data_IF_720264570672
#
_entry.id   IF_720264570672
#
_cell.length_a   1.000
_cell.length_b   1.000
_cell.length_c   1.000
_cell.angle_alpha   90.00
_cell.angle_beta   90.00
_cell.angle_gamma   90.00
#
_symmetry.space_group_name_H-M   'P 1'
#
loop_
_entity.id
_entity.type
_entity.pdbx_description
1 polymer ?
#
# COMPACT_ATOMS: atom_id res chain seq x y z
N UNK A 1 54.88 -8.47 -5.19
CA UNK A 1 53.56 -9.12 -4.94
C UNK A 1 52.72 -7.81 -5.43
N UNK A 2 51.39 -8.57 -6.19
CA UNK A 2 51.03 -8.04 -7.73
C UNK A 2 49.94 -7.05 -7.69
N UNK A 3 50.39 -5.41 -8.28
CA UNK A 3 49.30 -4.94 -8.54
C UNK A 3 48.14 -5.27 -9.03
N UNK A 4 48.33 -6.17 -10.14
CA UNK A 4 46.81 -7.03 -10.74
C UNK A 4 46.14 -7.81 -9.47
N UNK A 5 46.70 -8.29 -8.89
CA UNK A 5 46.02 -9.09 -7.27
C UNK A 5 44.89 -7.85 -6.23
N UNK A 6 45.68 -6.28 -6.36
CA UNK A 6 45.05 -5.65 -5.59
C UNK A 6 43.71 -4.47 -6.67
N UNK A 7 44.15 -4.92 -7.58
CA UNK A 7 42.68 -4.41 -8.61
C UNK A 7 41.70 -5.26 -8.95
N UNK A 8 41.67 -6.31 -8.64
CA UNK A 8 40.87 -7.61 -8.38
C UNK A 8 40.24 -7.65 -7.30
N UNK A 9 40.46 -7.09 -6.17
CA UNK A 9 40.13 -7.03 -4.73
C UNK A 9 39.11 -5.85 -4.72
N UNK A 10 39.30 -4.96 -5.19
CA UNK A 10 38.81 -3.83 -5.35
C UNK A 10 37.76 -3.70 -6.00
N UNK A 11 37.62 -4.41 -7.13
CA UNK A 11 36.79 -4.56 -7.64
C UNK A 11 35.23 -6.15 -7.81
N UNK A 12 35.94 -6.53 -6.94
CA UNK A 12 35.10 -7.88 -6.14
C UNK A 12 33.92 -6.42 -5.17
N UNK A 13 34.35 -5.78 -4.63
CA UNK A 13 33.93 -5.35 -3.17
C UNK A 13 32.63 -4.41 -4.01
N UNK A 14 32.56 -3.71 -4.99
CA UNK A 14 31.48 -2.94 -6.15
C UNK A 14 30.27 -3.55 -6.68
N UNK A 15 30.34 -5.04 -6.95
CA UNK A 15 29.67 -5.96 -7.50
C UNK A 15 27.81 -6.30 -6.32
N UNK A 16 28.65 -6.03 -4.46
CA UNK A 16 27.34 -6.76 -3.68
C UNK A 16 26.43 -5.42 -3.12
N UNK A 17 26.11 -4.61 -4.03
CA UNK A 17 25.10 -3.51 -3.24
C UNK A 17 23.66 -3.25 -3.98
N UNK A 18 23.14 -4.24 -4.96
CA UNK A 18 21.85 -4.39 -5.69
C UNK A 18 21.67 -5.33 -5.20
N UNK A 19 21.24 -4.85 -3.77
CA UNK A 19 19.73 -5.58 -2.65
C UNK A 19 18.98 -4.87 -3.30
N UNK A 20 18.09 -5.07 -4.43
CA UNK A 20 16.60 -4.65 -3.91
C UNK A 20 15.74 -5.69 -2.77
N UNK A 21 15.96 -4.89 -1.97
CA UNK A 21 15.63 -5.43 -0.64
C UNK A 21 13.83 -4.93 -1.09
N UNK A 22 12.79 -5.95 -1.46
CA UNK A 22 11.44 -6.34 -1.44
C UNK A 22 10.92 -6.51 0.03
N UNK A 23 10.74 -5.36 0.63
CA UNK A 23 9.75 -5.61 1.71
C UNK A 23 8.64 -6.07 1.63
N UNK A 24 8.39 -7.27 2.15
CA UNK A 24 6.96 -8.28 1.85
C UNK A 24 5.89 -6.98 2.65
N UNK A 25 4.80 -6.72 1.78
CA UNK A 25 3.79 -6.11 2.89
C UNK A 25 3.67 -7.18 3.69
N UNK A 26 2.95 -6.85 5.08
CA UNK A 26 2.69 -7.53 5.88
C UNK A 26 0.67 -7.36 5.74
N UNK A 27 0.13 -8.52 4.96
CA UNK A 27 -1.57 -8.01 4.91
C UNK A 27 -2.01 -9.61 5.20
N UNK A 28 -2.77 -9.09 6.20
CA UNK A 28 -3.28 -9.75 7.07
C UNK A 28 -4.95 -10.15 6.74
N UNK A 29 -5.56 -11.54 6.65
CA UNK A 29 -6.61 -11.72 5.82
C UNK A 29 -8.01 -11.73 7.52
N UNK A 30 -8.76 -11.59 7.25
CA UNK A 30 -10.01 -11.79 8.26
C UNK A 30 -10.70 -12.34 6.91
N UNK A 31 -10.78 -13.67 7.17
CA UNK A 31 -11.74 -14.56 6.13
C UNK A 31 -11.15 -15.33 4.79
N UNK A 32 -12.62 -15.94 3.91
CA UNK A 32 -12.12 -16.24 3.00
C UNK A 32 -12.90 -15.19 1.93
N UNK A 33 -11.90 -14.72 1.20
CA UNK A 33 -12.49 -13.81 0.17
C UNK A 33 -13.10 -14.14 -1.01
N UNK A 34 -14.18 -14.45 -1.75
CA UNK A 34 -14.74 -15.15 -3.19
C UNK A 34 -15.14 -13.66 -3.61
N UNK A 35 -14.62 -13.31 -5.07
CA UNK A 35 -14.88 -12.22 -5.69
C UNK A 35 -15.21 -13.22 -6.77
N UNK A 36 -17.02 -13.33 -7.14
CA UNK A 36 -17.76 -13.51 -8.40
C UNK A 36 -16.75 -13.09 -9.76
N UNK A 37 -16.41 -14.37 -10.46
CA UNK A 37 -16.23 -13.48 -11.77
C UNK A 37 -16.63 -12.58 -12.28
N UNK A 38 -16.04 -11.32 -12.71
CA UNK A 38 -16.29 -10.22 -13.75
C UNK A 38 -16.85 -9.40 -12.54
N UNK A 39 -16.65 -9.55 -11.48
CA UNK A 39 -17.68 -8.27 -10.27
C UNK A 39 -16.56 -6.84 -10.45
N UNK A 40 -17.38 -6.22 -10.72
CA UNK A 40 -16.85 -4.88 -10.23
C UNK A 40 -17.21 -4.18 -8.92
N UNK A 41 -16.08 -3.08 -8.57
CA UNK A 41 -15.88 -2.97 -7.20
C UNK A 41 -15.81 -1.37 -7.08
N UNK A 42 -16.34 -0.69 -6.45
CA UNK A 42 -16.96 0.85 -5.85
C UNK A 42 -16.13 1.02 -4.52
N UNK A 43 -15.72 2.13 -4.37
CA UNK A 43 -14.94 2.10 -3.12
C UNK A 43 -16.31 3.22 -2.76
N UNK A 44 -17.20 2.76 -1.61
CA UNK A 44 -17.91 3.24 -0.83
C UNK A 44 -17.98 4.30 0.02
N UNK A 45 -16.62 3.86 0.85
CA UNK A 45 -16.10 4.70 1.92
C UNK A 45 -14.46 4.51 2.34
N UNK A 46 -14.13 5.91 2.67
CA UNK A 46 -12.52 5.87 3.43
C UNK A 46 -13.33 6.42 5.07
N UNK A 47 -12.97 6.09 5.68
CA UNK A 47 -12.95 6.42 7.26
C UNK A 47 -11.36 6.97 8.07
N UNK A 48 -11.30 7.80 8.42
CA UNK A 48 -10.53 8.11 9.54
C UNK A 48 -10.60 7.27 10.46
N UNK A 49 -10.50 6.70 11.77
CA UNK A 49 -10.27 6.17 12.82
C UNK A 49 -9.46 6.27 13.43
N UNK A 50 -8.07 6.82 12.98
CA UNK A 50 -7.36 7.29 13.57
C UNK A 50 -7.06 8.62 15.35
N UNK A 51 -8.23 8.34 15.64
CA UNK A 51 -8.80 9.42 16.71
C UNK A 51 -7.84 10.78 16.58
N UNK A 52 -7.44 11.02 15.64
CA UNK A 52 -6.25 12.14 15.25
C UNK A 52 -6.91 13.35 14.77
N UNK A 53 -6.38 14.62 14.66
CA UNK A 53 -6.33 15.15 13.62
C UNK A 53 -5.45 15.80 12.79
N UNK A 54 -5.45 15.11 11.58
CA UNK A 54 -3.79 14.96 10.90
C UNK A 54 -4.18 16.38 9.91
N UNK A 55 -2.77 16.58 9.83
CA UNK A 55 -2.53 17.80 8.98
C UNK A 55 -3.04 17.75 7.40
N UNK A 56 -3.10 16.75 6.60
CA UNK A 56 -3.36 15.67 5.62
C UNK A 56 -4.61 14.82 5.54
N UNK A 57 -5.28 15.06 4.21
CA UNK A 57 -6.78 14.64 4.05
C UNK A 57 -5.71 13.19 3.86
N UNK A 58 -6.30 12.29 4.43
CA UNK A 58 -5.99 10.77 4.45
C UNK A 58 -6.91 10.24 4.03
N UNK A 59 -8.35 10.98 4.13
CA UNK A 59 -9.66 10.22 3.68
C UNK A 59 -9.41 10.19 1.87
N UNK A 60 -9.08 11.52 1.56
CA UNK A 60 -8.86 12.10 0.05
C UNK A 60 -7.77 10.97 -0.66
N UNK A 61 -6.55 11.25 0.36
CA UNK A 61 -5.42 10.33 -0.79
C UNK A 61 -5.79 8.89 -0.83
N UNK A 62 -6.37 7.77 0.22
CA UNK A 62 -6.19 6.79 0.03
C UNK A 62 -7.66 6.24 -1.04
N UNK A 63 -8.57 7.51 -0.62
CA UNK A 63 -9.90 6.76 -2.06
C UNK A 63 -9.35 7.07 -3.07
N UNK A 64 -8.56 8.35 -3.43
CA UNK A 64 -7.69 7.91 -4.70
C UNK A 64 -6.94 7.05 -4.99
N UNK A 65 -5.85 6.56 -4.21
CA UNK A 65 -5.27 5.26 -4.34
C UNK A 65 -6.08 3.97 -4.46
N UNK A 66 -7.02 4.18 -3.61
CA UNK A 66 -7.79 2.60 -3.78
C UNK A 66 -8.15 2.73 -5.37
N UNK A 67 -9.20 3.64 -5.76
CA UNK A 67 -9.70 4.19 -7.00
C UNK A 67 -8.85 3.79 -8.48
N UNK A 68 -7.69 4.62 -8.10
CA UNK A 68 -6.48 3.95 -9.15
C UNK A 68 -5.77 2.69 -9.23
N UNK A 69 -6.00 1.76 -7.73
CA UNK A 69 -5.34 0.42 -7.66
C UNK A 69 -6.51 -0.42 -8.53
N UNK A 70 -7.90 -0.18 -8.10
CA UNK A 70 -8.80 -0.77 -8.78
C UNK A 70 -9.08 -0.72 -10.35
N UNK A 71 -8.35 0.29 -10.68
CA UNK A 71 -8.80 0.69 -12.26
C UNK A 71 -7.57 0.17 -12.60
N UNK A 72 -6.47 0.19 -12.46
CA UNK A 72 -5.24 -0.64 -12.77
C UNK A 72 -5.25 -2.02 -12.56
N UNK A 73 -6.16 -2.50 -12.05
CA UNK A 73 -6.66 -4.29 -12.51
C UNK A 73 -8.38 -4.53 -12.98
N UNK A 74 -8.57 -3.14 -13.45
CA UNK A 74 -9.59 -3.11 -14.36
C UNK A 74 -11.14 -3.63 -13.40
N UNK A 75 -10.55 -3.52 -12.24
CA UNK A 75 -12.28 -3.88 -11.17
C UNK A 75 -12.78 -2.65 -10.89
N UNK A 76 -12.33 -1.87 -11.29
CA UNK A 76 -13.12 0.09 -10.72
C UNK A 76 -14.46 -0.54 -11.65
N UNK A 77 -15.56 -0.13 -10.89
CA UNK A 77 -16.66 0.12 -11.35
C UNK A 77 -16.79 1.62 -11.67
N UNK A 78 -17.56 1.78 -12.71
CA UNK A 78 -17.84 3.09 -13.33
C UNK A 78 -19.21 3.87 -13.70
N UNK A 79 -20.09 2.91 -13.48
CA UNK A 79 -21.17 3.50 -13.58
C UNK A 79 -22.07 2.49 -14.47
N UNK A 80 -21.34 1.68 -14.71
CA UNK A 80 -22.21 0.71 -16.07
C UNK A 80 -23.61 0.11 -15.25
N UNK A 81 -24.86 0.37 -16.34
CA UNK A 81 -26.08 -0.13 -15.62
C UNK A 81 -26.28 -1.53 -16.28
N UNK A 82 -27.06 -2.18 -14.51
CA UNK A 82 -27.00 -3.03 -14.48
C UNK A 82 -26.20 -4.31 -13.80
N UNK A 83 -24.98 -3.70 -13.77
CA UNK A 83 -23.63 -4.11 -12.54
C UNK A 83 -23.70 -3.52 -11.42
N UNK A 84 -24.11 -4.84 -10.16
CA UNK A 84 -24.28 -4.12 -9.06
C UNK A 84 -22.68 -4.62 -8.42
N UNK A 85 -21.91 -3.10 -8.22
CA UNK A 85 -20.75 -3.68 -7.55
C UNK A 85 -20.48 -3.57 -6.85
N UNK A 86 -19.46 -4.45 -5.86
CA UNK A 86 -19.19 -4.72 -4.42
C UNK A 86 -18.82 -3.87 -4.00
N UNK A 87 -18.65 -3.03 -2.96
CA UNK A 87 -18.42 -2.05 -1.81
C UNK A 87 -17.36 -2.65 -1.50
N UNK A 88 -16.41 -1.10 -1.68
CA UNK A 88 -14.87 -1.42 -0.53
C UNK A 88 -15.24 -0.43 0.04
N UNK A 89 -15.28 -0.65 1.34
CA UNK A 89 -14.93 0.33 2.84
C UNK A 89 -13.61 0.38 3.03
N UNK A 90 -12.65 1.33 3.60
CA UNK A 90 -11.33 1.17 3.98
C UNK A 90 -11.73 2.17 5.39
N UNK A 91 -10.85 1.39 6.02
CA UNK A 91 -10.54 2.01 7.75
C UNK A 91 -9.18 2.68 7.91
N UNK A 92 -9.26 4.23 8.10
CA UNK A 92 -7.08 4.70 8.23
C UNK A 92 -7.10 4.35 10.13
N UNK A 93 -6.42 3.46 10.54
CA UNK A 93 -6.33 2.96 11.91
C UNK A 93 -5.53 3.73 12.32
N UNK A 94 -4.51 3.83 11.51
CA UNK A 94 -3.11 4.96 12.18
C UNK A 94 -2.46 5.39 11.12
N UNK A 95 -2.05 6.63 11.04
CA UNK A 95 -1.11 6.99 10.22
C UNK A 95 -0.25 7.61 10.95
N UNK A 96 1.18 7.74 10.39
CA UNK A 96 2.32 8.72 11.07
C UNK A 96 2.86 9.70 9.86
N UNK A 97 3.22 10.56 9.55
CA UNK A 97 3.62 11.21 9.04
C UNK A 97 5.02 11.47 8.81
N UNK A 98 5.46 11.14 8.04
CA UNK A 98 7.08 10.91 8.15
C UNK A 98 7.94 12.00 8.27
N UNK A 99 8.95 12.59 8.45
CA UNK A 99 9.68 13.69 8.49
C UNK A 99 10.96 13.66 8.22
N UNK A 100 11.14 14.25 6.81
CA UNK A 100 12.29 14.41 6.22
C UNK A 100 13.74 14.63 6.96
N UNK A 101 13.97 16.09 7.83
CA UNK A 101 14.54 15.95 8.85
C UNK A 101 15.36 14.85 10.04
N UNK A 102 14.04 14.64 10.38
CA UNK A 102 14.47 13.66 11.15
C UNK A 102 14.80 12.08 10.82
N UNK A 103 14.71 11.90 9.55
CA UNK A 103 15.25 10.45 8.64
C UNK A 103 16.62 11.26 8.23
N UNK A 104 17.41 12.53 8.16
CA UNK A 104 18.44 12.74 7.92
C UNK A 104 19.72 12.62 9.22
N UNK A 105 18.88 12.60 10.11
CA UNK A 105 19.46 12.72 11.27
C UNK A 105 19.19 12.07 12.19
N UNK A 106 18.14 11.07 12.21
CA UNK A 106 18.87 9.13 13.07
C UNK A 106 18.26 8.29 11.84
N UNK A 107 19.40 7.73 12.04
CA UNK A 107 18.75 6.23 11.07
C UNK A 107 17.81 5.58 11.15
N UNK A 108 16.71 5.53 10.45
CA UNK A 108 15.24 4.49 11.31
C UNK A 108 14.28 4.79 11.71
N UNK A 109 14.63 6.59 11.55
CA UNK A 109 13.51 7.44 12.04
C UNK A 109 13.04 8.51 11.19
N UNK A 110 11.51 8.54 11.71
CA UNK A 110 11.12 9.87 10.18
C UNK A 110 10.16 9.04 8.94
N UNK A 111 10.19 7.39 9.36
CA UNK A 111 9.44 6.87 8.18
C UNK A 111 7.69 7.34 8.53
N UNK A 112 7.43 7.12 6.71
CA UNK A 112 5.43 7.48 6.65
C UNK A 112 5.09 5.73 7.46
N UNK A 113 4.12 6.08 8.36
CA UNK A 113 3.57 4.72 8.52
C UNK A 113 2.24 4.71 8.09
N UNK A 114 1.15 3.68 7.18
CA UNK A 114 -0.36 3.71 7.28
C UNK A 114 -0.52 2.06 7.64
N UNK A 115 -1.85 2.12 8.72
CA UNK A 115 -2.29 0.80 8.97
C UNK A 115 -3.28 1.35 8.77
N UNK A 116 -4.08 -0.22 7.82
CA UNK A 116 -5.32 0.88 7.59
C UNK A 116 -6.19 -1.14 7.35
N UNK A 117 -6.98 -0.94 7.57
CA UNK A 117 -8.71 -2.24 7.20
C UNK A 117 -9.17 -1.70 6.33
N UNK A 118 -9.50 -3.07 5.11
CA UNK A 118 -10.30 -2.94 4.14
C UNK A 118 -11.33 -3.61 3.98
N UNK A 119 -12.55 -3.53 4.20
CA UNK A 119 -13.56 -4.50 4.12
C UNK A 119 -14.10 -4.60 2.79
N UNK A 120 -14.52 -5.96 2.12
CA UNK A 120 -15.33 -5.86 1.20
C UNK A 120 -17.07 -6.53 1.22
N UNK A 121 -17.63 -6.26 0.92
CA UNK A 121 -18.99 -5.88 0.93
C UNK A 121 -19.76 -6.31 -0.69
N UNK A 122 -20.96 -7.24 -0.21
CA UNK A 122 -22.12 -6.91 -0.72
C UNK A 122 -23.73 -6.69 -0.74
N UNK A 123 -23.95 -5.46 -0.35
CA UNK A 123 -24.64 -4.68 0.11
C UNK A 123 -24.55 -4.90 1.30
N UNK A 124 -25.10 -5.29 1.89
CA UNK A 124 -25.11 -5.92 3.64
C UNK A 124 -24.30 -6.90 4.43
N UNK A 125 -23.41 -7.65 3.52
CA UNK A 125 -22.97 -8.71 3.65
C UNK A 125 -21.48 -8.43 3.56
N UNK A 126 -21.09 -8.51 4.56
CA UNK A 126 -19.06 -8.72 4.62
C UNK A 126 -18.62 -9.58 4.08
N UNK A 127 -17.76 -10.25 2.90
CA UNK A 127 -17.19 -10.96 2.24
C UNK A 127 -16.05 -11.14 2.90
N UNK A 128 -15.53 -9.87 3.22
CA UNK A 128 -13.93 -10.34 4.52
C UNK A 128 -13.40 -8.92 4.21
N UNK A 129 -12.32 -9.06 5.34
CA UNK A 129 -11.45 -7.67 5.64
C UNK A 129 -9.76 -8.28 5.54
N UNK A 130 -9.26 -6.98 4.66
CA UNK A 130 -8.12 -6.86 4.50
C UNK A 130 -7.21 -5.67 5.57
N UNK A 131 -6.06 -6.30 6.74
CA UNK A 131 -5.58 -5.41 7.52
C UNK A 131 -3.90 -4.81 6.03
N UNK A 132 -3.92 -3.97 6.20
CA UNK A 132 -2.68 -3.56 5.28
C UNK A 132 -1.87 -2.46 6.48
N UNK A 133 -0.52 -2.99 6.42
CA UNK A 133 0.43 -2.21 6.84
C UNK A 133 1.13 -2.00 6.18
N UNK A 134 1.39 -0.65 6.05
CA UNK A 134 2.72 -0.21 4.94
C UNK A 134 3.97 0.47 5.83
N UNK A 135 5.05 0.76 5.59
CA UNK A 135 6.06 1.50 6.05
C UNK A 135 6.89 2.40 5.46
N UNK A 136 6.87 3.34 5.12
CA UNK A 136 7.67 3.94 3.80
C UNK A 136 9.11 4.49 4.60
N UNK A 137 10.25 3.79 5.08
CA UNK A 137 10.90 4.14 5.47
C UNK A 137 12.07 5.00 4.72
N UNK A 138 12.69 4.81 3.31
CA UNK A 138 13.53 5.46 2.42
C UNK A 138 14.00 4.98 1.13
N UNK A 139 13.50 5.87 0.27
CA UNK A 139 14.30 5.10 -1.10
C UNK A 139 13.76 6.03 -2.69
N UNK A 140 13.07 6.94 -2.62
CA UNK A 140 13.09 8.10 -3.80
C UNK A 140 13.04 9.47 -3.60
N UNK A 141 13.94 9.97 -2.99
CA UNK A 141 15.08 10.83 -2.85
C UNK A 141 14.29 12.53 -2.60
N UNK A 142 14.46 13.20 -1.62
CA UNK A 142 14.72 14.76 -1.71
C UNK A 142 13.36 15.04 -1.90
N UNK A 143 12.40 14.70 -2.50
CA UNK A 143 11.16 15.01 -3.59
C UNK A 143 9.87 15.10 -1.85
N UNK A 144 9.15 16.59 -1.93
CA UNK A 144 8.28 17.12 -0.93
C UNK A 144 7.32 16.25 -1.63
N UNK A 145 6.60 14.83 -0.49
CA UNK A 145 5.68 14.14 -1.13
C UNK A 145 5.80 12.85 -1.37
N UNK A 146 7.34 12.29 -1.06
CA UNK A 146 7.09 10.85 -1.13
C UNK A 146 6.34 10.47 0.54
N UNK A 147 5.70 10.76 1.18
CA UNK A 147 4.97 10.14 2.06
C UNK A 147 3.86 9.66 1.43
N UNK A 148 3.33 10.25 0.22
CA UNK A 148 1.75 9.75 -0.06
C UNK A 148 1.85 8.47 -0.70
N UNK A 149 3.34 8.01 -1.15
CA UNK A 149 3.16 6.42 -1.73
C UNK A 149 3.08 5.93 -1.35
N UNK A 150 2.78 6.02 0.17
CA UNK A 150 2.23 4.72 1.78
C UNK A 150 0.78 4.82 1.38
N UNK A 151 0.14 5.21 0.78
CA UNK A 151 -1.01 4.88 0.44
C UNK A 151 -1.53 4.69 -1.02
N UNK A 152 -0.76 4.36 -1.64
CA UNK A 152 -0.45 4.25 -3.01
C UNK A 152 -0.06 2.73 -3.19
N UNK A 153 0.92 2.48 -1.94
CA UNK A 153 1.56 0.96 -2.09
C UNK A 153 0.59 0.21 -1.12
N UNK A 154 -0.06 0.48 -0.70
CA UNK A 154 -0.95 -0.13 0.47
C UNK A 154 -2.57 -0.04 -0.14
N UNK A 155 -2.71 0.38 -0.75
CA UNK A 155 -4.34 0.04 -1.57
C UNK A 155 -3.58 -1.12 -3.02
N UNK A 156 -2.64 -0.78 -3.40
CA UNK A 156 -1.85 -1.94 -4.73
C UNK A 156 -1.98 -3.32 -4.04
N UNK A 157 -1.20 -3.57 -2.37
CA UNK A 157 -1.29 -4.19 -1.77
C UNK A 157 -2.64 -5.03 -1.49
N UNK A 158 -3.62 -4.10 -0.79
CA UNK A 158 -4.76 -4.50 -0.70
C UNK A 158 -5.69 -4.79 -2.08
N UNK A 159 -5.97 -4.39 -2.75
CA UNK A 159 -6.37 -4.75 -3.96
C UNK A 159 -5.40 -6.33 -4.59
N UNK A 160 -4.40 -6.25 -4.60
CA UNK A 160 -3.49 -7.55 -4.99
C UNK A 160 -4.30 -8.83 -4.48
N UNK A 161 -4.09 -8.39 -3.13
CA UNK A 161 -4.61 -9.57 -1.92
C UNK A 161 -5.96 -10.21 -2.16
N UNK A 162 -6.70 -9.13 -2.71
CA UNK A 162 -8.32 -9.41 -2.77
C UNK A 162 -8.06 -10.62 -3.90
N UNK A 163 -7.43 -10.35 -5.09
CA UNK A 163 -7.67 -10.75 -6.32
C UNK A 163 -6.69 -12.19 -6.25
N UNK A 164 -5.24 -12.23 -5.45
CA UNK A 164 -4.85 -13.61 -5.59
C UNK A 164 -5.64 -14.45 -4.18
N UNK A 165 -6.62 -14.15 -3.02
CA UNK A 165 -7.30 -14.80 -2.16
C UNK A 165 -8.69 -15.37 -3.11
N UNK A 166 -9.09 -14.65 -3.74
CA UNK A 166 -10.49 -15.25 -4.61
C UNK A 166 -10.11 -15.74 -5.85
N UNK A 167 -9.08 -16.75 -5.79
CA UNK A 167 -9.38 -18.15 -7.12
C UNK A 167 -9.53 -19.12 -5.41
N UNK A 168 -10.45 -20.14 -6.10
CA UNK A 168 -10.97 -21.00 -6.06
C UNK A 168 -9.96 -22.37 -5.44
#
# INVERSE_FOLDING_TARGET
MNKVKLLLVFLSIVGLIWGCQSTQPKVNLEGKIQLPPGSKVHVEEVVNDTKEILDVDVIGLFWDALNLALRKKSLLWLGEPGVRPLQLQAHVLKYKKGNAVQRWTMPGFGSTVLDARIDLKDGDRLLGSIAVHRTVATGDGLTRGGWRKVFTDAAEDAITALLTNSAP
#
